data_IF_492844840581
#
_entry.id   IF_492844840581
#
_cell.length_a   1.000
_cell.length_b   1.000
_cell.length_c   1.000
_cell.angle_alpha   90.00
_cell.angle_beta   90.00
_cell.angle_gamma   90.00
#
_symmetry.space_group_name_H-M   'P 1'
#
loop_
_entity.id
_entity.type
_entity.pdbx_description
1 polymer ?
#
# COMPACT_ATOMS: atom_id res chain seq x y z
N UNK A 1 -12.37 -5.76 5.00
CA UNK A 1 -11.00 -5.87 5.48
C UNK A 1 -10.00 -5.75 4.00
N UNK A 2 -9.65 -4.42 3.82
CA UNK A 2 -9.21 -4.86 2.66
C UNK A 2 -7.72 -5.59 1.90
N UNK A 3 -8.07 -6.05 0.88
CA UNK A 3 -7.19 -7.01 0.45
C UNK A 3 -5.81 -6.67 -0.53
N UNK A 4 -4.56 -6.75 0.16
CA UNK A 4 -3.79 -5.98 -0.57
C UNK A 4 -2.30 -6.60 -1.27
N UNK A 5 -2.32 -6.90 -2.47
CA UNK A 5 -0.87 -6.94 -2.64
C UNK A 5 0.05 -6.54 -3.72
N UNK A 6 1.54 -6.91 -3.66
CA UNK A 6 2.54 -6.09 -3.84
C UNK A 6 2.97 -7.27 -4.70
N UNK A 7 2.86 -6.88 -6.14
CA UNK A 7 3.71 -7.44 -7.61
C UNK A 7 4.53 -7.13 -7.86
N UNK A 8 5.46 -8.39 -7.12
CA UNK A 8 7.09 -7.70 -7.24
C UNK A 8 7.89 -8.91 -8.49
N UNK A 9 8.94 -8.38 -8.53
CA UNK A 9 10.00 -9.16 -9.69
C UNK A 9 11.69 -9.36 -9.18
N UNK A 10 12.07 -9.92 -9.54
CA UNK A 10 14.09 -10.52 -8.37
C UNK A 10 14.62 -9.41 -8.95
N UNK A 11 15.52 -8.77 -7.99
CA UNK A 11 16.35 -7.53 -8.05
C UNK A 11 15.77 -6.46 -8.59
N UNK A 12 14.31 -6.45 -7.88
CA UNK A 12 13.69 -5.07 -7.68
C UNK A 12 14.23 -4.39 -6.90
N UNK A 13 14.74 -2.87 -6.88
CA UNK A 13 15.43 -2.18 -5.99
C UNK A 13 13.92 -1.51 -5.12
N UNK A 14 13.04 -0.86 -6.67
CA UNK A 14 11.76 -0.11 -5.48
C UNK A 14 10.98 -1.07 -5.10
N UNK A 15 10.65 -2.62 -5.63
CA UNK A 15 10.30 -3.01 -4.93
C UNK A 15 10.11 -3.60 -3.33
N UNK A 16 12.02 -3.51 -2.70
CA UNK A 16 12.50 -3.44 -1.62
C UNK A 16 12.15 -1.88 -1.32
N UNK A 17 12.38 -1.06 -1.87
CA UNK A 17 11.32 0.32 -1.17
C UNK A 17 10.17 0.17 -1.13
N UNK A 18 9.44 -0.43 -1.23
CA UNK A 18 7.74 -0.29 -1.18
C UNK A 18 7.55 -1.51 -0.44
N UNK A 19 8.52 -2.90 0.13
CA UNK A 19 7.70 -3.41 1.38
C UNK A 19 8.66 -2.99 2.07
N UNK A 20 9.91 -2.21 2.26
CA UNK A 20 10.07 -1.67 3.43
C UNK A 20 9.62 -0.22 4.34
N UNK A 21 8.79 0.31 3.63
CA UNK A 21 7.46 1.87 3.41
C UNK A 21 6.87 0.62 4.28
N UNK A 22 6.12 -0.42 3.36
CA UNK A 22 4.80 -0.74 3.84
C UNK A 22 5.02 -1.42 5.39
N UNK A 23 6.13 -2.13 5.14
CA UNK A 23 6.43 -2.59 6.83
C UNK A 23 6.40 -1.84 7.50
N UNK A 24 6.71 -0.63 7.87
CA UNK A 24 7.04 0.66 8.35
C UNK A 24 5.72 1.39 8.69
N UNK A 25 4.58 1.16 8.08
CA UNK A 25 3.43 1.45 8.37
C UNK A 25 2.46 0.63 8.62
N UNK A 26 2.87 -0.20 8.91
CA UNK A 26 1.82 -1.41 9.27
C UNK A 26 1.24 -1.93 8.86
N UNK A 27 1.11 -2.03 7.32
CA UNK A 27 0.20 -2.25 6.33
C UNK A 27 0.55 -4.05 6.48
N UNK A 28 -0.56 -4.06 6.00
CA UNK A 28 -0.31 -6.19 5.79
C UNK A 28 -0.96 -6.26 4.40
N UNK A 29 -0.20 -7.05 3.48
CA UNK A 29 -0.06 -7.24 2.33
C UNK A 29 0.57 -8.75 1.96
N UNK A 30 0.44 -9.29 0.57
CA UNK A 30 1.03 -10.55 0.18
C UNK A 30 1.52 -10.14 -0.79
N UNK A 31 2.38 -10.77 -0.95
CA UNK A 31 3.41 -10.72 -2.36
C UNK A 31 3.05 -11.61 -3.34
N UNK A 32 3.06 -11.43 -4.47
CA UNK A 32 3.15 -12.49 -5.56
C UNK A 32 4.39 -12.14 -7.02
N UNK A 33 4.77 -12.78 -7.47
CA UNK A 33 5.45 -12.43 -8.43
C UNK A 33 4.98 -12.22 -9.60
N UNK A 34 5.13 -11.25 -10.78
CA UNK A 34 4.86 -10.71 -11.35
C UNK A 34 5.13 -11.15 -12.75
N UNK A 35 6.40 -11.52 -12.06
CA UNK A 35 7.14 -12.10 -13.93
C UNK A 35 7.06 -13.79 -14.31
N UNK A 36 6.10 -14.00 -13.22
CA UNK A 36 5.58 -15.72 -13.01
C UNK A 36 4.07 -16.11 -13.47
N UNK A 37 3.39 -14.49 -13.82
CA UNK A 37 2.14 -14.61 -14.03
C UNK A 37 2.13 -13.44 -15.19
N UNK A 38 2.17 -14.83 -16.49
CA UNK A 38 1.54 -13.80 -17.96
C UNK A 38 0.12 -12.89 -17.86
N UNK A 39 -0.68 -13.67 -17.41
CA UNK A 39 -2.02 -12.92 -17.12
C UNK A 39 -1.77 -11.66 -16.09
N UNK A 40 -1.23 -12.17 -15.63
CA UNK A 40 -1.57 -10.54 -14.49
C UNK A 40 -0.76 -9.54 -15.22
N UNK A 41 0.95 -9.87 -16.26
CA UNK A 41 1.07 -8.92 -16.94
C UNK A 41 0.47 -8.28 -17.59
N UNK A 42 -0.56 -9.22 -18.52
CA UNK A 42 -1.66 -8.73 -19.43
C UNK A 42 -2.34 -7.70 -18.95
N UNK A 43 -3.00 -7.99 -17.51
CA UNK A 43 -3.65 -7.24 -17.18
C UNK A 43 -3.13 -5.96 -16.76
N UNK A 44 -2.30 -5.62 -16.31
CA UNK A 44 -2.23 -4.09 -15.80
C UNK A 44 -1.39 -3.59 -17.02
N UNK A 45 -1.14 -4.55 -18.02
CA UNK A 45 -0.77 -3.69 -19.07
C UNK A 45 -1.76 -3.26 -19.51
N UNK A 46 -2.90 -3.43 -19.64
CA UNK A 46 -3.90 -3.02 -20.25
C UNK A 46 -4.56 -1.92 -19.61
N UNK A 47 -4.23 -1.51 -18.09
CA UNK A 47 -4.23 -0.60 -17.36
C UNK A 47 -3.23 0.69 -17.42
N UNK A 48 -1.66 0.26 -17.98
CA UNK A 48 -1.27 1.42 -18.23
C UNK A 48 0.07 0.85 -16.81
N UNK A 49 -0.17 -0.39 -16.55
CA UNK A 49 0.96 -0.24 -15.07
C UNK A 49 1.77 -1.34 -16.03
N UNK A 50 2.92 -1.25 -16.06
CA UNK A 50 4.02 -2.08 -16.78
C UNK A 50 5.21 -2.34 -16.21
N UNK A 51 5.66 -1.70 -15.12
CA UNK A 51 6.62 -2.00 -14.15
C UNK A 51 6.70 -2.13 -12.83
N UNK A 52 7.27 -2.90 -12.20
CA UNK A 52 7.43 -3.76 -11.09
C UNK A 52 7.74 -2.31 -10.05
N UNK A 53 7.78 -2.66 -8.87
CA UNK A 53 6.63 -3.60 -7.74
C UNK A 53 4.82 -2.17 -8.54
N UNK A 54 4.03 -2.96 -9.02
CA UNK A 54 2.29 -2.98 -8.92
C UNK A 54 1.91 -3.55 -7.12
N UNK A 55 1.08 -2.14 -7.07
CA UNK A 55 0.57 -2.45 -5.53
C UNK A 55 -0.79 -2.55 -6.10
N UNK A 56 -1.80 -3.40 -5.60
CA UNK A 56 -3.34 -3.21 -5.98
C UNK A 56 -3.66 -3.42 -4.85
N UNK A 57 -4.90 -2.89 -4.81
CA UNK A 57 -5.87 -3.12 -2.96
C UNK A 57 -7.35 -3.50 -3.85
N UNK A 58 -8.58 -3.06 -3.06
CA UNK A 58 -9.59 -3.49 -3.77
C UNK A 58 -10.16 -2.68 -4.42
N UNK A 59 -9.53 -1.01 -4.54
CA UNK A 59 -10.12 0.14 -5.45
C UNK A 59 -9.02 0.89 -6.30
N UNK A 60 -7.62 0.91 -5.61
CA UNK A 60 -6.50 0.85 -6.53
C UNK A 60 -5.56 0.32 -6.69
N UNK A 61 -4.69 1.48 -7.95
CA UNK A 61 -3.47 0.12 -8.80
C UNK A 61 -2.57 1.40 -8.71
N UNK A 62 -1.58 1.05 -8.90
CA UNK A 62 0.05 1.73 -8.84
C UNK A 62 0.76 0.55 -9.40
N UNK A 63 2.13 1.57 -10.13
CA UNK A 63 3.25 1.20 -10.83
C UNK A 63 4.09 1.81 -10.11
N UNK A 64 5.18 1.52 -9.48
CA UNK A 64 6.69 1.74 -9.02
C UNK A 64 6.43 2.36 -7.71
N UNK A 65 7.82 2.87 -6.82
CA UNK A 65 7.77 3.19 -5.68
C UNK A 65 6.90 4.34 -5.17
N UNK A 66 5.34 4.42 -4.76
CA UNK A 66 5.40 6.05 -4.65
C UNK A 66 4.71 6.13 -3.71
N UNK A 67 5.83 6.73 -2.51
CA UNK A 67 5.53 6.97 -1.13
C UNK A 67 4.21 7.31 -0.44
N UNK A 68 4.10 8.20 -1.24
CA UNK A 68 3.06 9.46 -1.28
C UNK A 68 1.78 8.54 -1.14
N UNK A 69 1.92 7.18 -2.09
CA UNK A 69 0.22 6.49 -2.34
C UNK A 69 0.60 5.61 -0.83
N UNK A 70 1.53 5.42 -0.51
CA UNK A 70 1.45 4.18 0.73
C UNK A 70 1.19 5.30 2.02
N UNK A 71 1.34 5.88 1.83
CA UNK A 71 1.00 6.81 3.07
C UNK A 71 -0.42 6.90 3.43
N UNK A 72 -1.13 7.54 1.71
CA UNK A 72 -2.40 7.52 1.94
C UNK A 72 -3.05 6.29 2.21
N UNK A 73 -2.75 5.45 1.49
CA UNK A 73 -2.98 3.99 1.86
C UNK A 73 -3.56 3.59 3.04
N UNK A 74 -1.89 3.51 4.09
CA UNK A 74 -1.57 3.64 5.80
C UNK A 74 -3.16 4.54 6.34
N UNK A 75 -3.09 5.59 5.88
CA UNK A 75 -4.01 6.14 6.44
C UNK A 75 -5.80 6.14 6.21
N UNK A 76 -5.64 5.28 5.08
CA UNK A 76 -6.97 4.87 4.92
C UNK A 76 -7.32 3.96 6.11
N UNK A 77 -6.22 3.04 5.85
CA UNK A 77 -6.43 1.90 6.61
C UNK A 77 -6.62 1.82 7.83
N UNK A 78 -6.27 3.21 8.53
CA UNK A 78 -6.13 3.50 9.67
C UNK A 78 -7.45 4.07 10.23
N UNK A 79 -8.19 4.67 9.72
CA UNK A 79 -9.50 5.45 9.45
C UNK A 79 -10.63 3.96 9.29
N UNK A 80 -10.58 3.13 8.86
CA UNK A 80 -11.14 1.60 8.35
C UNK A 80 -10.77 1.70 9.98
N UNK A 81 -10.01 1.29 10.01
CA UNK A 81 -9.92 0.45 11.72
C UNK A 81 -10.57 1.15 12.63
N UNK A 82 -10.67 2.24 12.60
CA UNK A 82 -11.19 3.00 13.86
C UNK A 82 -13.02 2.89 13.41
N UNK A 83 -13.13 3.00 12.62
CA UNK A 83 -14.81 2.77 12.10
C UNK A 83 -15.31 1.68 12.47
N UNK A 84 -14.66 0.34 12.49
CA UNK A 84 -14.64 -0.89 13.07
C UNK A 84 -14.58 -0.83 14.30
N UNK A 85 -13.92 -0.11 15.05
CA UNK A 85 -14.17 -0.28 16.72
C UNK A 85 -14.71 1.18 17.09
N UNK A 86 -15.26 0.71 17.90
CA UNK A 86 -16.31 2.16 18.81
C UNK A 86 -15.20 3.04 19.85
N UNK A 87 -14.52 3.79 19.29
CA UNK A 87 -13.74 4.50 19.89
C UNK A 87 -13.59 6.05 19.69
N UNK A 88 -13.64 6.22 21.00
CA UNK A 88 -14.17 7.85 21.48
C UNK A 88 -13.20 8.44 20.62
N UNK A 89 -13.83 9.82 20.23
CA UNK A 89 -13.35 10.33 19.23
C UNK A 89 -12.23 11.56 19.96
N UNK A 90 -11.85 11.22 20.48
CA UNK A 90 -10.26 11.72 21.22
C UNK A 90 -9.85 12.77 20.05
N UNK A 91 -9.22 13.99 20.01
CA UNK A 91 -8.64 14.65 19.08
C UNK A 91 -7.39 13.71 19.26
N UNK A 92 -6.90 13.09 19.21
CA UNK A 92 -5.94 12.47 18.70
C UNK A 92 -5.23 13.58 18.56
N UNK A 93 -5.67 13.66 19.07
CA UNK A 93 -5.14 13.99 19.07
C UNK A 93 -4.17 13.73 18.41
N UNK A 94 -4.23 13.99 18.52
CA UNK A 94 -3.30 13.88 18.21
C UNK A 94 -2.98 13.71 17.72
N UNK A 95 -2.85 14.18 17.83
CA UNK A 95 -2.13 13.49 17.58
C UNK A 95 -1.60 13.82 16.92
N UNK A 96 -1.65 13.95 16.87
CA UNK A 96 -1.08 14.39 16.64
C UNK A 96 -0.62 14.53 16.06
N UNK A 97 -0.59 14.31 16.31
CA UNK A 97 -0.03 14.81 16.04
C UNK A 97 -0.13 14.23 15.36
N UNK A 98 -0.20 14.31 15.80
CA UNK A 98 0.39 14.51 15.63
C UNK A 98 1.11 14.28 14.63
N UNK A 99 1.27 14.15 15.03
CA UNK A 99 1.76 14.39 14.58
C UNK A 99 1.99 13.96 13.89
N UNK A 100 2.14 14.11 14.07
CA UNK A 100 2.43 14.34 13.96
C UNK A 100 3.36 14.24 13.27
N UNK A 101 3.40 14.15 12.68
CA UNK A 101 3.67 14.61 12.50
C UNK A 101 4.28 14.20 11.99
N UNK A 102 4.03 14.18 12.01
CA UNK A 102 4.86 14.67 11.41
C UNK A 102 4.85 14.73 10.40
N UNK A 103 5.27 14.30 10.31
CA UNK A 103 5.61 14.69 9.53
C UNK A 103 5.85 15.34 9.56
#
# INVERSE_FOLDING_TARGET
MMKITLWEKPNCVQCMQTKRVMDQEGIKYQTRRLDKSTKAVERFKEMGLMAAPIVETDTKRWSGFRLEKIRSLAKHLRVERMHGVNVPLEPIKQIADEVQDDE
#
